data_IF_893095349213
#
_entry.id   IF_893095349213
#
_cell.length_a   1.000
_cell.length_b   1.000
_cell.length_c   1.000
_cell.angle_alpha   90.00
_cell.angle_beta   90.00
_cell.angle_gamma   90.00
#
_symmetry.space_group_name_H-M   'P 1'
#
loop_
_entity.id
_entity.type
_entity.pdbx_description
1 polymer ?
#
# COMPACT_ATOMS: atom_id res chain seq x y z
N UNK A 1 23.30 -4.38 3.81
CA UNK A 1 23.34 -3.56 3.89
C UNK A 1 21.32 -3.59 3.76
N UNK A 2 20.30 -4.33 3.65
CA UNK A 2 19.01 -4.66 4.10
C UNK A 2 18.24 -4.57 5.26
N UNK A 3 19.01 -4.18 6.81
CA UNK A 3 18.06 -3.88 8.02
C UNK A 3 17.58 -2.53 7.97
N UNK A 4 18.34 -1.52 7.62
CA UNK A 4 18.03 -0.38 7.60
C UNK A 4 17.03 0.04 7.03
N UNK A 5 16.23 -0.62 5.93
CA UNK A 5 15.58 -0.40 5.07
C UNK A 5 14.38 -0.46 5.95
N UNK A 6 14.41 -1.71 5.98
CA UNK A 6 13.09 -2.70 6.79
C UNK A 6 12.50 -1.86 8.59
N UNK A 7 13.71 -1.09 9.20
CA UNK A 7 13.45 -0.62 9.95
C UNK A 7 12.73 0.63 9.24
N UNK A 8 12.93 1.77 8.35
CA UNK A 8 12.79 2.89 8.05
C UNK A 8 11.05 2.82 7.52
N UNK A 9 10.64 1.70 6.65
CA UNK A 9 9.42 1.54 6.38
C UNK A 9 8.26 0.74 7.41
N UNK A 10 8.91 0.42 8.20
CA UNK A 10 7.44 0.19 9.84
C UNK A 10 7.19 1.41 10.74
N UNK A 11 8.64 2.60 10.50
CA UNK A 11 8.10 3.82 11.24
C UNK A 11 7.93 4.48 10.58
N UNK A 12 7.77 4.79 8.87
CA UNK A 12 6.84 5.62 8.49
C UNK A 12 5.07 4.95 8.39
N UNK A 13 5.31 3.77 8.20
CA UNK A 13 3.93 3.01 8.70
C UNK A 13 3.16 3.79 9.95
N UNK A 14 3.85 3.29 11.02
CA UNK A 14 3.57 4.13 11.64
C UNK A 14 3.31 5.57 11.98
N UNK A 15 4.18 6.48 11.77
CA UNK A 15 3.60 7.31 11.38
C UNK A 15 2.25 7.90 10.93
N UNK A 16 2.56 7.10 9.29
CA UNK A 16 1.10 7.18 8.43
C UNK A 16 -0.39 6.80 9.51
N UNK A 17 0.03 5.75 9.89
CA UNK A 17 -1.19 5.16 10.59
C UNK A 17 -1.41 6.11 12.05
N UNK A 18 -0.43 7.30 12.59
CA UNK A 18 -0.76 7.88 13.61
C UNK A 18 -1.38 9.27 13.03
N UNK A 19 -0.96 9.77 11.78
CA UNK A 19 -1.21 10.92 11.44
C UNK A 19 -2.98 10.76 11.11
N UNK A 20 -3.22 10.04 10.39
CA UNK A 20 -4.70 9.72 9.89
C UNK A 20 -5.17 9.10 11.12
N UNK A 21 -5.08 8.71 12.28
CA UNK A 21 -5.90 7.96 13.56
C UNK A 21 -6.75 8.38 13.95
N UNK A 22 -7.01 9.78 13.42
CA UNK A 22 -8.43 10.60 13.72
C UNK A 22 -9.57 10.87 13.07
N UNK A 23 -9.08 10.28 11.92
CA UNK A 23 -9.81 9.99 10.98
C UNK A 23 -10.75 8.55 10.80
N UNK A 24 -11.94 8.89 11.10
CA UNK A 24 -13.31 7.91 10.93
C UNK A 24 -13.49 6.90 9.11
N UNK A 25 -12.66 7.93 8.63
CA UNK A 25 -12.94 7.15 7.14
C UNK A 25 -11.47 6.77 6.34
N UNK A 26 -10.59 6.87 7.49
CA UNK A 26 -9.12 6.10 7.62
C UNK A 26 -9.01 4.64 7.70
N UNK A 27 -8.82 3.64 6.40
CA UNK A 27 -9.08 2.30 6.72
C UNK A 27 -7.58 1.73 7.20
N UNK A 28 -7.24 0.45 7.77
CA UNK A 28 -6.00 -0.28 7.43
C UNK A 28 -7.30 -1.66 6.96
N UNK A 29 -6.71 -2.35 6.15
CA UNK A 29 -7.28 -3.93 5.51
C UNK A 29 -6.51 -4.62 5.76
N UNK A 30 -6.26 -5.79 5.80
CA UNK A 30 -5.31 -6.86 5.16
C UNK A 30 -6.11 -7.45 4.23
N UNK A 31 -5.53 -7.12 2.79
CA UNK A 31 -6.29 -7.74 1.51
C UNK A 31 -5.29 -8.71 0.57
N UNK A 32 -5.64 -9.67 0.13
CA UNK A 32 -4.51 -10.51 -0.68
C UNK A 32 -5.11 -9.94 -2.52
N UNK A 33 -3.51 -10.49 -2.73
CA UNK A 33 -3.30 -9.97 -4.39
C UNK A 33 -2.46 -10.90 -4.89
N UNK A 34 -2.91 -11.55 -5.70
CA UNK A 34 -2.75 -12.99 -6.10
C UNK A 34 -2.79 -14.16 -4.95
N UNK A 35 -1.27 -14.37 -4.55
CA UNK A 35 -1.21 -15.44 -3.22
C UNK A 35 -0.68 -14.48 -2.27
N UNK A 36 -0.41 -13.32 -2.00
CA UNK A 36 0.25 -12.64 -1.51
C UNK A 36 -0.79 -12.06 -0.18
N UNK A 37 -0.55 -11.25 1.26
CA UNK A 37 -1.29 -11.07 1.51
C UNK A 37 -0.62 -9.65 2.01
N UNK A 38 -1.03 -8.62 1.75
CA UNK A 38 -0.92 -6.97 2.00
C UNK A 38 -1.70 -6.08 3.13
N UNK A 39 -1.25 -5.06 3.81
CA UNK A 39 -1.88 -4.46 4.56
C UNK A 39 -2.20 -3.01 3.74
N UNK A 40 -3.24 -2.87 3.49
CA UNK A 40 -4.02 -2.03 2.30
C UNK A 40 -4.11 -0.73 3.59
N UNK A 41 -4.09 0.27 2.60
CA UNK A 41 -4.29 1.75 3.51
C UNK A 41 -4.51 2.70 2.95
N UNK A 42 -5.93 3.26 2.99
CA UNK A 42 -6.86 3.67 2.14
C UNK A 42 -7.79 5.15 3.04
N UNK A 43 -8.43 5.81 2.31
CA UNK A 43 -9.61 6.65 2.40
C UNK A 43 -10.86 5.92 2.09
N UNK A 44 -11.53 5.41 2.96
CA UNK A 44 -13.00 5.13 2.35
C UNK A 44 -13.89 5.68 1.86
N UNK A 45 -13.57 6.94 1.89
CA UNK A 45 -15.13 8.10 0.93
C UNK A 45 -14.05 8.12 -0.50
N UNK A 46 -13.04 8.01 -0.41
CA UNK A 46 -12.21 8.25 -1.70
C UNK A 46 -12.28 6.90 -2.62
N UNK A 47 -11.57 5.94 -2.21
CA UNK A 47 -11.54 4.39 -2.75
C UNK A 47 -12.79 3.42 -2.36
N UNK A 48 -12.67 2.81 -3.36
CA UNK A 48 -14.02 2.03 -4.02
C UNK A 48 -13.11 0.29 -3.98
N UNK A 49 -12.77 -0.15 -2.68
CA UNK A 49 -11.66 -1.20 -3.00
C UNK A 49 -12.29 -2.38 -3.58
N UNK A 50 -13.37 -2.68 -3.74
CA UNK A 50 -13.90 -4.22 -4.29
C UNK A 50 -13.65 -3.82 -6.11
N UNK A 51 -13.79 -2.42 -6.73
CA UNK A 51 -13.46 -2.08 -7.93
C UNK A 51 -11.63 -2.47 -8.24
N UNK A 52 -11.31 -1.17 -7.02
CA UNK A 52 -9.85 -1.52 -7.05
C UNK A 52 -9.10 -2.60 -7.10
N UNK A 53 -9.70 -3.81 -6.36
CA UNK A 53 -8.85 -5.12 -6.15
C UNK A 53 -9.52 -5.45 -7.50
N UNK A 54 -10.67 -5.46 -8.13
CA UNK A 54 -10.77 -6.28 -9.48
C UNK A 54 -9.81 -5.69 -10.51
N UNK A 55 -9.78 -4.47 -10.95
CA UNK A 55 -9.32 -3.72 -11.40
C UNK A 55 -7.60 -4.40 -11.34
N UNK A 56 -6.48 -4.37 -10.60
CA UNK A 56 -5.34 -5.16 -10.10
C UNK A 56 -5.21 -6.48 -10.63
N UNK A 57 -6.51 -7.37 -9.87
CA UNK A 57 -6.40 -8.75 -10.25
C UNK A 57 -6.91 -8.63 -11.82
N UNK A 58 -7.51 -8.42 -12.31
CA UNK A 58 -7.61 -8.03 -14.27
C UNK A 58 -6.77 -8.01 -14.77
N UNK A 59 -5.62 -6.75 -14.29
CA UNK A 59 -4.66 -6.24 -14.55
C UNK A 59 -3.79 -7.72 -14.77
N UNK A 60 -3.42 -8.49 -13.27
CA UNK A 60 -2.65 -9.59 -13.07
C UNK A 60 -2.69 -10.90 -13.91
N UNK A 61 -3.76 -11.15 -14.00
CA UNK A 61 -4.63 -12.19 -14.87
C UNK A 61 -4.04 -11.55 -16.45
N UNK A 62 -4.51 -10.76 -17.09
CA UNK A 62 -3.80 -10.27 -18.66
C UNK A 62 -2.78 -10.31 -18.85
N UNK A 63 -1.71 -10.44 -18.09
CA UNK A 63 -0.22 -10.10 -18.12
C UNK A 63 0.32 -11.64 -17.40
N UNK A 64 -0.02 -12.45 -17.98
CA UNK A 64 0.73 -14.23 -17.83
C UNK A 64 2.48 -14.12 -17.49
N UNK A 65 3.12 -12.64 -17.59
CA UNK A 65 4.77 -12.41 -17.45
C UNK A 65 4.94 -11.30 -16.28
N UNK A 66 5.56 -12.17 -15.69
CA UNK A 66 6.26 -12.21 -14.19
C UNK A 66 6.60 -10.31 -13.94
N UNK A 67 6.56 -9.63 -14.93
CA UNK A 67 6.70 -8.22 -15.53
C UNK A 67 5.62 -7.32 -14.83
N UNK A 68 4.47 -7.78 -14.16
CA UNK A 68 3.84 -7.18 -13.32
C UNK A 68 4.00 -6.79 -12.00
N UNK A 69 4.59 -7.38 -11.61
CA UNK A 69 5.01 -7.17 -10.23
C UNK A 69 5.76 -5.83 -10.71
N UNK A 70 6.63 -5.96 -11.45
CA UNK A 70 7.21 -4.67 -11.15
C UNK A 70 6.36 -3.24 -12.42
N UNK A 71 5.02 -3.74 -12.69
CA UNK A 71 4.01 -2.92 -12.90
C UNK A 71 3.22 -2.23 -11.69
N UNK A 72 2.82 -3.09 -10.72
CA UNK A 72 2.63 -2.96 -9.64
C UNK A 72 3.83 -3.02 -8.73
N UNK A 73 5.13 -2.55 -9.31
CA UNK A 73 5.63 -2.46 -8.34
C UNK A 73 6.10 -1.67 -6.64
N UNK A 74 5.88 -1.67 -5.80
CA UNK A 74 5.74 -1.20 -4.83
C UNK A 74 6.98 0.44 -4.58
N UNK A 75 6.08 1.17 -5.62
CA UNK A 75 7.55 2.47 -5.96
C UNK A 75 9.09 2.13 -6.00
N UNK A 76 9.54 1.38 -6.39
CA UNK A 76 10.83 1.03 -6.52
C UNK A 76 11.45 1.99 -7.57
N UNK A 77 12.05 3.48 -7.02
CA UNK A 77 13.36 3.88 -7.82
C UNK A 77 12.30 5.25 -8.35
N UNK A 78 11.98 6.04 -7.46
CA UNK A 78 12.57 7.14 -7.44
C UNK A 78 12.19 7.92 -5.97
N UNK A 79 13.82 8.22 -5.19
CA UNK A 79 14.03 8.74 -4.29
C UNK A 79 13.37 8.96 -2.96
N UNK A 80 13.33 8.53 -1.76
CA UNK A 80 12.17 8.99 -0.80
C UNK A 80 11.01 8.79 -0.81
N UNK A 81 10.26 7.79 -0.37
CA UNK A 81 9.14 7.72 0.79
C UNK A 81 8.93 8.51 1.77
N UNK A 82 8.55 10.05 1.82
CA UNK A 82 8.26 10.20 2.74
C UNK A 82 6.64 10.28 3.25
N UNK A 83 6.88 10.44 4.51
CA UNK A 83 5.67 10.33 5.14
C UNK A 83 4.57 11.43 4.50
N UNK A 84 5.01 12.55 3.97
CA UNK A 84 4.42 13.65 3.11
C UNK A 84 3.69 13.21 1.71
N UNK A 85 5.05 12.19 1.23
CA UNK A 85 3.96 11.88 -0.09
C UNK A 85 3.24 10.86 0.09
N UNK A 86 2.92 9.86 1.31
CA UNK A 86 2.29 8.70 1.25
C UNK A 86 0.76 9.39 1.84
N UNK A 87 1.04 10.59 2.42
CA UNK A 87 0.12 10.87 3.02
C UNK A 87 -0.99 11.74 1.96
N UNK A 88 0.06 12.29 1.04
CA UNK A 88 -0.89 13.39 -0.40
C UNK A 88 -1.18 12.50 -1.04
N UNK A 89 -0.80 10.85 -1.18
CA UNK A 89 -1.23 10.26 -2.56
C UNK A 89 -2.35 9.41 -1.57
N UNK A 90 -2.83 9.37 0.11
CA UNK A 90 -4.10 8.85 0.40
C UNK A 90 -5.23 10.06 0.17
N UNK A 91 -4.74 10.81 0.40
CA UNK A 91 -5.50 12.54 -0.07
C UNK A 91 -6.02 12.05 -1.65
N UNK A 92 -4.97 11.77 -2.17
CA UNK A 92 -5.57 11.77 -3.67
C UNK A 92 -6.67 10.12 -4.31
N UNK A 93 -6.77 9.89 -3.13
CA UNK A 93 -7.77 8.66 -3.03
C UNK A 93 -6.70 7.56 -3.57
N UNK A 94 -5.30 7.13 -3.45
CA UNK A 94 -4.73 5.99 -3.81
C UNK A 94 -4.87 5.22 -2.68
N UNK A 95 -4.60 3.88 -2.71
CA UNK A 95 -4.08 2.71 -1.84
C UNK A 95 -3.41 3.06 -1.95
N UNK A 96 -2.37 2.51 -0.97
CA UNK A 96 -1.24 2.16 -0.41
C UNK A 96 -0.81 0.99 0.35
N UNK A 97 -0.14 -0.11 -0.21
CA UNK A 97 0.47 -1.22 0.35
C UNK A 97 1.51 -1.06 0.89
N UNK A 98 1.96 -2.38 1.90
CA UNK A 98 2.89 -2.81 2.85
C UNK A 98 2.84 -4.01 2.68
N UNK A 99 4.13 -4.83 2.51
CA UNK A 99 4.03 -6.21 1.98
C UNK A 99 3.64 -6.48 3.32
N UNK A 100 3.89 -8.21 3.79
CA UNK A 100 3.77 -8.48 4.73
C UNK A 100 4.85 -8.55 5.80
N UNK A 101 5.99 -8.45 5.80
CA UNK A 101 7.37 -8.56 6.28
C UNK A 101 7.49 -7.34 7.22
N UNK A 102 6.27 -6.41 6.51
CA UNK A 102 6.12 -5.26 7.19
C UNK A 102 5.19 -5.11 8.91
N UNK A 103 4.39 -5.31 8.24
CA UNK A 103 3.28 -6.13 9.56
C UNK A 103 1.53 -5.95 8.93
N UNK A 104 1.33 -6.72 9.38
CA UNK A 104 -0.74 -6.64 9.74
C UNK A 104 -1.43 -5.85 10.28
N UNK A 105 -2.43 -5.01 9.55
CA UNK A 105 -2.95 -4.45 10.49
C UNK A 105 -3.62 -4.79 12.08
N UNK A 106 -3.25 -3.83 12.80
CA UNK A 106 -3.74 -3.80 14.25
C UNK A 106 -5.15 -4.68 14.13
#
# INVERSE_FOLDING_TARGET
>A
MQQSDKLNLREIEKQLSERFKKSSDFVCKNIIIGVEEFAAYYLESLVNLPTTLSAINQAAIEHEDDSLIQKFKPFEGDSSMSLDGLSNELLQGKLILFSPEVNRCP
#
